data_IF_601404467613
#
_entry.id   IF_601404467613
#
_cell.length_a   1.000
_cell.length_b   1.000
_cell.length_c   1.000
_cell.angle_alpha   90.00
_cell.angle_beta   90.00
_cell.angle_gamma   90.00
#
_symmetry.space_group_name_H-M   'P 1'
#
loop_
_entity.id
_entity.type
_entity.pdbx_description
1 polymer ?
#
# COMPACT_ATOMS: atom_id res chain seq x y z
N UNK A 1 -69.03 42.08 5.89
CA UNK A 1 -69.41 41.06 5.35
C UNK A 1 -68.06 40.12 5.07
N UNK A 2 -67.38 39.00 5.77
CA UNK A 2 -66.16 37.97 5.50
C UNK A 2 -66.10 37.15 4.61
N UNK A 3 -64.97 37.19 3.44
CA UNK A 3 -64.75 36.12 3.12
C UNK A 3 -63.45 35.80 2.81
N UNK A 4 -62.58 34.99 3.46
CA UNK A 4 -61.31 34.69 3.68
C UNK A 4 -61.09 33.45 2.73
N UNK A 5 -60.45 33.42 1.58
CA UNK A 5 -60.08 32.23 0.58
C UNK A 5 -58.67 32.27 1.07
N UNK A 6 -58.85 30.84 1.66
CA UNK A 6 -57.64 30.08 2.17
C UNK A 6 -56.77 29.36 0.95
N UNK A 7 -55.71 29.63 0.69
CA UNK A 7 -54.64 28.68 -0.33
C UNK A 7 -53.86 28.30 0.30
N UNK A 8 -54.01 27.29 0.34
CA UNK A 8 -52.88 25.92 0.85
C UNK A 8 -52.15 25.53 0.30
N UNK A 9 -50.66 25.96 -0.25
CA UNK A 9 -49.82 25.15 -0.99
C UNK A 9 -48.94 24.25 -0.44
N UNK A 10 -49.66 22.69 -1.02
CA UNK A 10 -49.01 22.29 -0.97
C UNK A 10 -47.56 21.88 -1.28
N UNK A 11 -45.89 21.93 -0.64
CA UNK A 11 -44.75 22.19 -1.33
C UNK A 11 -44.65 20.03 -1.23
N UNK A 12 -44.98 19.59 -2.19
CA UNK A 12 -44.52 18.17 -1.87
C UNK A 12 -42.70 18.45 -2.50
N UNK A 13 -41.92 18.38 -1.05
CA UNK A 13 -41.14 17.99 -0.60
C UNK A 13 -40.44 16.90 -1.59
N UNK A 14 -40.15 16.37 -3.24
CA UNK A 14 -39.67 15.08 -3.70
C UNK A 14 -38.23 15.26 -2.77
N UNK A 15 -38.23 14.26 -1.30
CA UNK A 15 -36.21 14.06 -1.11
C UNK A 15 -36.44 12.82 -2.11
N UNK A 16 -34.87 13.32 -2.76
CA UNK A 16 -34.30 12.43 -3.87
C UNK A 16 -33.21 12.13 -2.67
N UNK A 17 -33.43 10.57 -2.80
CA UNK A 17 -32.78 9.94 -1.51
C UNK A 17 -31.75 9.59 -3.01
N UNK A 18 -30.52 10.08 -3.16
CA UNK A 18 -29.09 9.14 -3.73
C UNK A 18 -28.81 8.75 -3.04
N UNK A 19 -29.26 7.10 -3.44
CA UNK A 19 -28.38 6.17 -2.59
C UNK A 19 -26.96 5.94 -3.34
N UNK A 20 -25.87 6.78 -2.61
CA UNK A 20 -24.51 6.87 -2.92
C UNK A 20 -24.66 4.85 -2.57
N UNK A 21 -24.82 4.61 -4.02
CA UNK A 21 -23.86 3.25 -3.80
C UNK A 21 -22.42 3.12 -3.70
N UNK A 22 -21.72 2.76 -2.20
CA UNK A 22 -20.56 2.39 -2.01
C UNK A 22 -19.83 1.41 -3.26
N UNK A 23 -19.32 2.10 -3.77
CA UNK A 23 -18.84 1.56 -4.92
C UNK A 23 -17.19 1.23 -4.73
N UNK A 24 -17.03 -0.01 -4.79
CA UNK A 24 -15.86 -0.49 -4.37
C UNK A 24 -14.44 0.12 -5.03
N UNK A 25 -14.10 1.49 -4.43
CA UNK A 25 -12.92 1.92 -4.69
C UNK A 25 -11.60 1.33 -5.42
N UNK A 26 -11.74 -0.10 -4.81
CA UNK A 26 -10.84 -0.34 -5.31
C UNK A 26 -10.53 -1.07 -6.68
N UNK A 27 -11.70 -1.26 -7.38
CA UNK A 27 -12.14 -1.34 -8.53
C UNK A 27 -11.77 -0.68 -9.33
N UNK A 28 -11.53 0.40 -9.26
CA UNK A 28 -10.77 1.76 -9.38
C UNK A 28 -9.75 1.56 -10.30
N UNK A 29 -8.88 0.82 -9.49
CA UNK A 29 -7.37 0.11 -10.08
C UNK A 29 -6.89 -0.70 -10.37
N UNK A 30 -8.51 -1.72 -10.66
CA UNK A 30 -8.16 -3.09 -11.58
C UNK A 30 -7.07 -3.42 -12.04
N UNK A 31 -6.82 -2.70 -13.36
CA UNK A 31 -6.06 -2.43 -14.32
C UNK A 31 -4.78 -2.59 -13.76
N UNK A 32 -4.32 -1.94 -12.66
CA UNK A 32 -2.43 -2.09 -11.80
C UNK A 32 -2.80 -3.81 -11.43
N UNK A 33 -4.02 -4.26 -10.79
CA UNK A 33 -3.96 -5.77 -10.43
C UNK A 33 -3.40 -6.58 -12.06
N UNK A 34 -4.18 -6.07 -12.64
CA UNK A 34 -4.34 -7.12 -14.01
C UNK A 34 -2.99 -7.29 -15.06
N UNK A 35 -2.01 -5.63 -14.12
CA UNK A 35 -0.51 -6.11 -15.33
C UNK A 35 0.16 -5.93 -14.43
N UNK A 36 0.37 -4.66 -13.58
CA UNK A 36 2.12 -4.13 -12.94
C UNK A 36 1.80 -5.33 -11.79
N UNK A 37 0.47 -5.57 -10.86
CA UNK A 37 0.81 -6.55 -10.19
C UNK A 37 -0.05 -8.53 -10.60
N UNK A 38 -0.09 -8.70 -11.69
CA UNK A 38 -0.42 -9.55 -12.39
C UNK A 38 -0.08 -11.00 -11.56
N UNK A 39 1.32 -10.94 -11.35
CA UNK A 39 1.84 -11.89 -11.05
C UNK A 39 2.09 -12.37 -9.38
N UNK A 40 1.76 -11.20 -8.64
CA UNK A 40 1.49 -11.32 -7.52
C UNK A 40 0.06 -11.62 -6.77
N UNK A 41 -0.89 -11.50 -7.88
CA UNK A 41 -2.16 -12.11 -7.73
C UNK A 41 -2.48 -13.37 -8.59
N UNK A 42 -1.70 -13.74 -8.75
CA UNK A 42 -1.51 -15.04 -9.44
C UNK A 42 -0.73 -15.62 -8.41
N UNK A 43 -0.47 -15.88 -7.43
CA UNK A 43 -0.22 -16.25 -6.26
C UNK A 43 -1.25 -17.22 -5.10
N UNK A 44 -2.32 -15.78 -5.29
CA UNK A 44 -3.52 -16.36 -4.76
C UNK A 44 -4.35 -17.07 -5.61
N UNK A 45 -5.32 -18.07 -5.10
CA UNK A 45 -6.51 -18.64 -5.61
C UNK A 45 -7.72 -17.95 -5.25
N UNK A 46 -8.63 -18.01 -6.24
CA UNK A 46 -9.78 -17.15 -6.18
C UNK A 46 -9.64 -15.19 -5.66
N UNK A 47 -8.64 -14.48 -6.03
CA UNK A 47 -7.96 -13.15 -6.11
C UNK A 47 -9.51 -13.18 -7.20
N UNK A 48 -10.23 -12.09 -6.38
CA UNK A 48 -11.11 -11.24 -6.81
C UNK A 48 -11.12 -10.07 -6.23
N UNK A 49 -10.89 -8.97 -6.63
CA UNK A 49 -10.99 -7.22 -5.83
C UNK A 49 -12.66 -6.98 -5.84
N UNK A 50 -13.79 -7.52 -6.19
CA UNK A 50 -15.05 -7.57 -5.74
C UNK A 50 -15.29 -7.90 -4.47
N UNK A 51 -14.62 -9.41 -3.58
CA UNK A 51 -14.71 -9.99 -2.68
C UNK A 51 -13.76 -8.98 -1.50
N UNK A 52 -13.04 -7.85 -2.28
CA UNK A 52 -12.23 -7.39 -0.94
C UNK A 52 -13.19 -5.77 -0.50
N UNK A 53 -12.90 -5.68 1.13
CA UNK A 53 -13.66 -4.62 1.42
C UNK A 53 -12.61 -3.98 2.42
N UNK A 54 -13.05 -2.47 3.01
CA UNK A 54 -12.03 -1.89 3.52
C UNK A 54 -12.51 -2.41 4.84
N UNK A 55 -11.49 -2.90 6.04
CA UNK A 55 -11.32 -3.45 7.19
C UNK A 55 -10.91 -2.49 8.06
N UNK A 56 -9.99 -0.95 7.28
CA UNK A 56 -9.48 0.08 8.19
C UNK A 56 -9.34 1.31 7.69
N UNK A 57 -8.93 2.42 7.70
CA UNK A 57 -8.49 3.61 7.73
C UNK A 57 -8.19 4.43 8.51
N UNK A 58 -6.73 4.48 8.53
CA UNK A 58 -5.76 4.99 9.56
C UNK A 58 -5.35 6.13 8.83
N UNK A 59 -4.75 7.16 9.71
CA UNK A 59 -3.86 8.49 9.74
C UNK A 59 -2.55 7.86 8.81
N UNK A 60 -1.43 8.43 7.94
CA UNK A 60 -0.32 8.62 7.84
C UNK A 60 0.22 9.50 9.14
N UNK A 61 1.14 8.87 9.42
CA UNK A 61 2.22 9.42 10.45
C UNK A 61 3.04 10.53 10.27
N UNK A 62 3.10 11.63 11.43
CA UNK A 62 3.71 12.50 10.77
C UNK A 62 5.41 12.47 10.00
N UNK A 63 4.96 13.19 9.21
CA UNK A 63 7.05 13.57 8.47
C UNK A 63 8.31 13.93 9.42
N UNK A 64 9.20 13.22 9.74
CA UNK A 64 10.37 14.13 10.11
C UNK A 64 11.24 14.49 8.45
N UNK A 65 12.17 14.58 9.36
CA UNK A 65 12.85 15.85 8.41
C UNK A 65 13.98 14.37 8.07
N UNK A 66 14.66 14.44 6.89
CA UNK A 66 15.75 13.59 6.19
C UNK A 66 16.62 14.80 5.84
N UNK A 67 17.90 14.54 6.32
CA UNK A 67 19.61 14.60 5.84
C UNK A 67 19.82 13.95 4.66
N UNK A 68 18.82 14.86 3.34
CA UNK A 68 19.47 13.89 2.07
C UNK A 68 21.02 14.22 1.43
N UNK A 69 22.25 14.50 2.42
CA UNK A 69 23.03 14.78 2.16
C UNK A 69 24.25 14.09 3.42
N UNK A 70 23.40 13.62 4.18
CA UNK A 70 24.25 12.42 4.79
C UNK A 70 24.76 11.22 4.32
N UNK A 71 25.99 11.52 4.15
CA UNK A 71 26.49 10.05 3.43
C UNK A 71 26.12 8.67 3.72
N UNK A 72 25.27 8.34 4.68
CA UNK A 72 24.93 7.10 4.89
C UNK A 72 23.59 7.22 4.84
N UNK A 73 23.04 7.93 4.26
CA UNK A 73 21.55 8.10 3.36
C UNK A 73 22.10 8.14 1.72
N UNK A 74 23.03 8.87 1.72
CA UNK A 74 23.45 8.45 0.21
C UNK A 74 23.99 6.70 -0.50
N UNK A 75 24.78 6.56 0.22
CA UNK A 75 25.18 5.11 0.33
C UNK A 75 23.96 4.39 0.38
N UNK A 76 23.15 4.35 1.14
CA UNK A 76 21.83 3.74 1.16
C UNK A 76 20.91 3.81 0.16
N UNK A 77 20.84 4.89 -0.52
CA UNK A 77 19.66 4.94 -1.88
C UNK A 77 20.74 4.44 -2.63
N UNK A 78 22.08 4.49 -3.03
CA UNK A 78 23.25 3.98 -3.69
C UNK A 78 23.03 2.30 -4.17
N UNK A 79 23.00 1.60 -2.90
CA UNK A 79 23.03 0.23 -2.67
C UNK A 79 21.47 -0.12 -3.26
N UNK A 80 20.49 0.05 -2.44
CA UNK A 80 18.97 0.23 -2.44
C UNK A 80 18.80 -0.11 -3.99
N UNK A 81 19.27 1.01 -4.82
CA UNK A 81 18.34 2.14 -5.50
C UNK A 81 17.32 0.83 -6.13
N UNK A 82 18.26 -0.48 -6.99
CA UNK A 82 17.77 -1.34 -7.88
C UNK A 82 16.00 -1.95 -6.96
N UNK A 83 15.71 -1.83 -5.86
CA UNK A 83 14.77 -2.48 -5.25
C UNK A 83 13.65 -1.65 -4.32
N UNK A 84 14.42 -0.01 -4.62
CA UNK A 84 13.20 1.23 -4.62
C UNK A 84 12.45 1.59 -5.19
N UNK A 85 10.95 1.81 -4.86
CA UNK A 85 9.92 2.23 -5.42
C UNK A 85 9.86 3.11 -5.89
N UNK A 86 10.20 4.00 -7.00
CA UNK A 86 10.30 5.25 -7.36
C UNK A 86 8.90 5.86 -7.94
N UNK A 87 8.51 7.03 -7.05
CA UNK A 87 7.08 7.67 -7.97
C UNK A 87 7.68 8.34 -9.43
N UNK A 88 6.48 8.42 -10.41
CA UNK A 88 6.95 8.71 -12.03
C UNK A 88 8.08 9.96 -12.42
N UNK A 89 7.82 10.77 -11.35
CA UNK A 89 8.64 12.10 -11.51
C UNK A 89 9.76 11.88 -10.30
N UNK A 90 10.30 10.82 -9.88
CA UNK A 90 11.20 9.93 -9.03
C UNK A 90 11.93 11.52 -7.89
N UNK A 91 10.72 12.19 -7.33
CA UNK A 91 10.74 13.17 -6.09
C UNK A 91 10.38 12.14 -4.81
N UNK A 92 9.72 11.17 -5.21
CA UNK A 92 9.34 10.25 -3.56
C UNK A 92 9.76 8.97 -4.41
N UNK A 93 10.37 8.44 -3.36
CA UNK A 93 10.74 6.97 -3.41
C UNK A 93 9.82 5.90 -2.06
N UNK A 94 9.06 4.78 -2.38
CA UNK A 94 8.79 4.02 -1.01
C UNK A 94 10.16 2.88 -1.10
N UNK A 95 10.48 2.68 0.27
CA UNK A 95 11.25 1.45 0.46
C UNK A 95 10.21 0.55 1.28
N UNK A 96 10.43 -0.88 0.76
CA UNK A 96 9.92 -2.16 1.74
C UNK A 96 10.60 -2.78 2.12
N UNK A 97 12.31 -2.93 2.01
CA UNK A 97 12.94 -4.22 2.11
C UNK A 97 14.15 -3.36 3.23
N UNK A 98 14.94 -1.91 2.91
CA UNK A 98 15.94 -1.93 4.23
C UNK A 98 15.60 -2.06 5.34
N UNK A 99 14.55 -2.07 5.94
CA UNK A 99 14.08 -2.21 7.15
C UNK A 99 14.81 -3.84 7.35
N UNK A 100 14.48 -4.64 6.54
CA UNK A 100 14.50 -6.11 6.84
C UNK A 100 16.36 -6.32 6.35
N UNK A 101 16.86 -5.77 5.44
CA UNK A 101 18.34 -5.83 5.07
C UNK A 101 19.30 -5.36 6.29
N UNK A 102 19.61 -6.18 7.16
CA UNK A 102 20.87 -5.66 7.51
C UNK A 102 22.31 -5.41 6.71
N UNK A 103 22.80 -4.26 6.71
CA UNK A 103 23.41 -3.89 5.82
C UNK A 103 24.82 -4.22 6.25
N UNK A 104 25.17 -5.03 7.21
CA UNK A 104 26.71 -5.24 7.55
C UNK A 104 27.72 -5.23 6.56
N UNK A 105 28.29 -4.13 6.49
CA UNK A 105 29.89 -3.87 6.25
C UNK A 105 30.78 -5.24 6.48
N UNK A 106 30.83 -6.26 5.55
CA UNK A 106 31.99 -6.80 4.58
C UNK A 106 31.72 -7.29 3.19
N UNK A 107 32.30 -6.88 2.81
CA UNK A 107 32.87 -6.92 0.65
C UNK A 107 31.35 -6.63 -0.06
N UNK A 108 30.91 -5.57 0.22
CA UNK A 108 29.30 -5.18 -0.84
C UNK A 108 28.45 -6.76 -0.36
N UNK A 109 27.89 -7.14 0.08
CA UNK A 109 27.08 -7.61 0.63
C UNK A 109 25.80 -7.52 1.32
N UNK A 110 24.83 -8.05 1.53
CA UNK A 110 23.81 -7.43 1.82
C UNK A 110 23.13 -8.87 3.13
N UNK A 111 22.86 -8.40 4.20
CA UNK A 111 22.13 -9.48 4.73
C UNK A 111 20.97 -10.01 5.29
N UNK A 112 20.29 -10.08 5.39
CA UNK A 112 18.59 -9.99 5.97
C UNK A 112 18.85 -9.91 7.83
N UNK A 113 17.95 -9.27 8.53
CA UNK A 113 18.11 -9.80 9.93
C UNK A 113 17.30 -10.82 10.37
N UNK A 114 16.86 -11.63 10.37
CA UNK A 114 15.93 -12.96 10.26
C UNK A 114 14.43 -12.38 11.19
N UNK A 115 14.10 -10.99 11.69
CA UNK A 115 13.25 -10.57 12.34
C UNK A 115 11.76 -10.88 12.05
N UNK A 116 11.52 -11.00 10.56
CA UNK A 116 10.48 -11.06 10.13
C UNK A 116 9.87 -10.07 10.04
N UNK A 117 10.07 -9.14 10.63
CA UNK A 117 9.28 -7.53 10.89
C UNK A 117 9.43 -6.23 9.70
N UNK A 118 8.78 -5.67 9.39
CA UNK A 118 9.02 -4.89 8.19
C UNK A 118 8.69 -3.68 8.38
N UNK A 119 9.47 -2.16 8.15
CA UNK A 119 9.54 -1.12 8.30
C UNK A 119 8.86 -0.73 6.42
N UNK A 120 7.49 0.29 6.48
CA UNK A 120 7.60 0.49 4.98
C UNK A 120 7.71 1.67 4.94
N UNK A 121 8.65 2.52 4.62
CA UNK A 121 9.06 4.09 4.69
C UNK A 121 8.55 5.13 3.62
N UNK A 122 8.11 5.97 3.32
CA UNK A 122 8.03 7.09 2.31
C UNK A 122 9.32 8.23 2.50
N UNK A 123 10.01 8.03 1.54
CA UNK A 123 10.93 9.03 1.11
C UNK A 123 10.49 10.69 0.03
N UNK A 124 10.32 11.44 0.62
CA UNK A 124 9.99 12.53 -0.05
C UNK A 124 12.13 13.70 -1.09
N UNK A 125 12.45 13.29 -1.69
CA UNK A 125 13.68 13.87 -1.82
C UNK A 125 12.95 15.99 -1.72
N UNK A 126 12.13 16.23 -2.57
CA UNK A 126 11.93 17.42 -2.45
C UNK A 126 11.70 18.12 -1.53
N UNK A 127 11.00 17.86 -0.42
CA UNK A 127 10.80 17.76 0.58
C UNK A 127 11.86 17.61 2.02
N UNK A 128 12.71 16.85 1.87
CA UNK A 128 13.62 16.35 2.67
C UNK A 128 13.30 15.85 3.50
N UNK A 129 12.01 14.89 3.51
CA UNK A 129 11.63 14.56 4.71
C UNK A 129 11.57 12.84 3.77
N UNK A 130 11.39 12.33 5.56
CA UNK A 130 10.76 10.67 5.68
C UNK A 130 9.84 10.69 6.12
N UNK A 131 8.40 9.58 6.12
CA UNK A 131 7.35 8.96 7.00
C UNK A 131 7.57 7.38 6.80
N UNK A 132 7.13 7.10 8.61
CA UNK A 132 6.68 5.62 7.98
C UNK A 132 5.17 5.66 7.88
N UNK A 133 5.05 4.78 6.56
CA UNK A 133 3.98 4.11 5.81
C UNK A 133 3.22 3.22 7.00
N UNK A 134 3.75 2.13 6.99
CA UNK A 134 3.04 0.54 7.90
C UNK A 134 4.58 0.12 8.51
N UNK A 135 4.19 -0.36 9.61
CA UNK A 135 5.34 -0.88 10.45
C UNK A 135 4.30 -2.09 10.57
N UNK A 136 5.18 -3.74 9.85
CA UNK A 136 4.64 -5.01 9.77
C UNK A 136 4.98 -5.71 10.89
N UNK A 137 4.22 -6.64 11.76
CA UNK A 137 4.74 -7.49 12.48
C UNK A 137 5.04 -8.68 11.92
N UNK A 138 5.77 -10.03 12.28
CA UNK A 138 6.04 -10.92 11.87
C UNK A 138 4.73 -11.96 10.92
N UNK A 139 3.43 -11.63 11.17
CA UNK A 139 2.53 -12.06 10.24
C UNK A 139 1.93 -11.61 9.35
N UNK A 140 2.66 -10.19 8.66
CA UNK A 140 2.68 -9.56 7.87
C UNK A 140 3.47 -8.86 7.12
N UNK A 141 3.43 -9.24 5.86
CA UNK A 141 4.70 -8.48 4.56
C UNK A 141 4.10 -7.80 3.64
N UNK A 142 4.39 -7.11 3.40
CA UNK A 142 4.69 -6.24 2.28
C UNK A 142 5.20 -6.12 1.02
N UNK A 143 4.63 -6.74 0.02
CA UNK A 143 5.99 -7.65 -1.00
C UNK A 143 5.80 -7.27 -2.65
N UNK A 144 5.00 -6.05 -2.55
CA UNK A 144 5.51 -5.32 -4.10
C UNK A 144 4.54 -4.23 -3.44
N UNK A 145 5.04 -2.64 -4.65
CA UNK A 145 4.29 -1.14 -4.73
C UNK A 145 4.43 -0.87 -5.76
N UNK A 146 2.63 -0.32 -6.19
CA UNK A 146 2.59 0.42 -7.25
C UNK A 146 2.51 1.81 -7.16
N UNK A 147 2.76 2.71 -7.30
CA UNK A 147 2.31 4.31 -7.37
C UNK A 147 1.24 4.55 -8.76
N UNK A 148 0.17 4.66 -8.63
CA UNK A 148 -0.74 4.95 -9.47
C UNK A 148 -0.87 6.37 -9.78
N UNK A 149 -0.28 7.58 -8.34
CA UNK A 149 -0.13 8.93 -8.99
C UNK A 149 1.61 9.42 -8.20
N UNK A 150 1.71 10.39 -8.53
CA UNK A 150 2.82 10.92 -7.28
C UNK A 150 2.09 11.47 -5.91
N UNK A 151 0.59 10.51 -5.61
CA UNK A 151 -0.12 11.31 -4.49
C UNK A 151 -0.69 10.04 -4.13
N UNK A 152 -0.60 8.67 -4.85
CA UNK A 152 -1.13 7.84 -5.03
C UNK A 152 -0.54 6.65 -4.92
N UNK A 153 -0.42 5.12 -3.90
CA UNK A 153 0.14 4.38 -4.08
C UNK A 153 -1.17 3.26 -3.58
N UNK A 154 -0.05 1.98 -3.95
CA UNK A 154 -1.39 0.28 -3.81
C UNK A 154 0.02 -0.13 -3.02
N UNK A 155 0.17 -1.04 -2.02
CA UNK A 155 0.98 -1.42 -1.02
C UNK A 155 0.10 -3.01 -1.39
N UNK A 156 0.97 -3.68 -1.60
CA UNK A 156 0.31 -5.31 -2.14
C UNK A 156 1.40 -6.59 -0.94
N UNK A 157 0.62 -7.34 -0.28
CA UNK A 157 1.38 -8.65 0.53
C UNK A 157 0.63 -9.45 1.18
N UNK A 158 0.91 -10.26 2.34
CA UNK A 158 0.34 -11.06 2.65
C UNK A 158 -0.01 -11.27 4.19
N UNK A 159 -0.70 -11.69 4.55
CA UNK A 159 -1.19 -11.91 6.29
C UNK A 159 -1.05 -13.61 6.52
N UNK A 160 0.04 -13.92 7.22
CA UNK A 160 -0.04 -14.63 7.64
C UNK A 160 -1.40 -15.35 8.68
N UNK A 161 -2.13 -16.14 8.44
CA UNK A 161 -3.06 -16.08 9.98
C UNK A 161 -2.75 -17.48 10.28
N UNK A 162 -2.47 -18.75 9.63
CA UNK A 162 -1.66 -20.19 10.34
C UNK A 162 -1.16 -20.65 9.28
N UNK A 163 -0.55 -21.70 9.52
CA UNK A 163 0.65 -22.25 8.85
C UNK A 163 0.08 -22.47 7.51
N UNK A 164 -0.86 -22.66 7.02
CA UNK A 164 -1.57 -23.10 6.54
C UNK A 164 -2.84 -22.36 5.64
N UNK A 165 -2.76 -20.68 5.89
CA UNK A 165 -3.97 -19.87 5.49
C UNK A 165 -2.79 -18.79 5.60
N UNK A 166 -2.71 -18.14 4.51
CA UNK A 166 -1.96 -17.31 4.17
C UNK A 166 -2.94 -16.11 3.17
N UNK A 167 -3.06 -15.00 3.68
CA UNK A 167 -4.27 -13.91 2.57
C UNK A 167 -3.79 -12.68 1.53
N UNK A 168 -4.13 -12.78 0.97
CA UNK A 168 -3.99 -11.06 0.32
C UNK A 168 -3.87 -10.30 1.18
N UNK A 169 -3.21 -9.00 0.82
CA UNK A 169 -3.54 -7.83 1.98
C UNK A 169 -3.25 -6.77 1.00
N UNK A 170 -4.01 -5.60 0.91
CA UNK A 170 -4.33 -4.48 -0.03
C UNK A 170 -4.42 -3.31 0.73
N UNK A 171 -3.37 -2.31 0.71
CA UNK A 171 -3.57 -1.29 1.05
C UNK A 171 -3.15 -0.21 -0.03
N UNK A 172 -4.25 1.12 0.47
CA UNK A 172 -4.21 2.06 -0.63
C UNK A 172 -3.77 3.50 0.02
N UNK A 173 -3.24 3.57 -0.26
CA UNK A 173 -2.14 5.11 0.57
C UNK A 173 -2.69 6.39 -0.07
N UNK A 174 -3.18 7.38 0.42
CA UNK A 174 -3.24 9.04 -0.45
C UNK A 174 -2.39 9.77 0.73
N UNK A 175 -1.58 10.05 -0.15
CA UNK A 175 -1.16 11.10 0.20
C UNK A 175 -1.62 12.50 0.54
N UNK A 176 -2.02 12.79 -0.35
CA UNK A 176 -3.10 14.04 -0.55
C UNK A 176 -4.32 14.02 0.76
N UNK A 177 -4.85 12.83 1.12
CA UNK A 177 -5.62 12.86 2.29
C UNK A 177 -5.11 12.42 3.52
N UNK A 178 -3.72 12.32 3.32
CA UNK A 178 -2.92 11.41 4.21
C UNK A 178 -3.74 10.13 5.29
N UNK A 179 -4.12 9.35 4.30
CA UNK A 179 -4.45 8.07 5.02
C UNK A 179 -3.93 6.56 4.37
N UNK A 180 -4.19 5.79 5.21
CA UNK A 180 -4.21 4.49 4.20
C UNK A 180 -5.36 3.49 4.79
N UNK A 181 -5.89 3.33 4.07
CA UNK A 181 -6.68 2.19 3.71
C UNK A 181 -6.84 0.70 3.54
N UNK A 182 -6.62 -0.30 4.97
CA UNK A 182 -6.70 -1.19 4.68
C UNK A 182 -7.75 -2.26 4.07
N UNK A 183 -7.36 -3.05 2.70
CA UNK A 183 -8.74 -4.01 2.33
C UNK A 183 -8.13 -5.75 3.11
N UNK A 184 -9.43 -5.86 2.93
CA UNK A 184 -9.41 -7.56 3.51
C UNK A 184 -10.10 -8.46 2.09
N UNK A 185 -10.06 -9.67 2.09
CA UNK A 185 -11.01 -10.25 1.33
C UNK A 185 -11.75 -10.84 2.23
N UNK A 186 -13.63 -10.60 2.18
CA UNK A 186 -13.90 -12.01 2.41
C UNK A 186 -14.40 -13.43 2.01
N UNK A 187 -13.94 -13.73 0.93
CA UNK A 187 -13.75 -15.17 0.60
C UNK A 187 -12.45 -15.64 1.09
N UNK A 188 -13.18 -16.50 1.89
CA UNK A 188 -12.30 -18.01 2.60
C UNK A 188 -11.29 -18.80 1.61
N UNK A 189 -11.63 -18.53 0.88
CA UNK A 189 -11.08 -19.44 -0.14
C UNK A 189 -9.79 -18.60 -0.80
N UNK A 190 -9.71 -17.46 -0.89
CA UNK A 190 -9.26 -16.37 -1.06
C UNK A 190 -7.99 -16.67 -0.58
N UNK A 191 -6.77 -17.58 -0.42
CA UNK A 191 -5.59 -18.05 -0.18
C UNK A 191 -4.15 -17.91 -1.05
N UNK A 192 -3.32 -17.90 -0.80
CA UNK A 192 -1.89 -18.12 -1.15
C UNK A 192 -1.79 -19.26 -1.98
N UNK A 193 -1.28 -19.73 -2.87
CA UNK A 193 -1.00 -21.00 -3.36
C UNK A 193 0.33 -21.30 -4.13
N UNK A 194 1.11 -20.59 -3.87
CA UNK A 194 2.46 -20.19 -4.19
C UNK A 194 3.44 -18.99 -3.91
N UNK A 195 4.55 -19.21 -3.52
CA UNK A 195 4.98 -18.33 -2.77
C UNK A 195 5.29 -17.10 -3.80
N UNK A 196 5.24 -15.75 -3.69
CA UNK A 196 5.66 -14.45 -4.48
C UNK A 196 7.09 -14.28 -4.64
N UNK A 197 7.48 -14.13 -4.95
CA UNK A 197 8.79 -13.39 -5.46
C UNK A 197 8.69 -11.96 -6.22
N UNK A 198 9.34 -10.78 -5.76
CA UNK A 198 9.35 -9.66 -6.58
C UNK A 198 10.45 -9.21 -7.43
N UNK A 199 9.89 -9.13 -8.75
CA UNK A 199 11.10 -9.14 -9.68
C UNK A 199 12.01 -8.42 -9.72
N UNK A 200 11.59 -7.06 -8.68
CA UNK A 200 13.17 -5.81 -8.10
C UNK A 200 13.75 -6.68 -6.98
N UNK A 201 13.53 -7.78 -6.37
CA UNK A 201 14.74 -8.59 -5.34
C UNK A 201 15.98 -9.23 -6.30
N UNK A 202 15.33 -9.99 -7.65
CA UNK A 202 15.97 -10.64 -8.80
C UNK A 202 17.40 -9.88 -8.75
N UNK A 203 17.25 -8.35 -8.65
CA UNK A 203 18.18 -7.82 -9.00
C UNK A 203 19.39 -7.25 -8.35
N UNK A 204 19.23 -7.80 -6.79
CA UNK A 204 19.90 -7.63 -5.86
C UNK A 204 20.82 -9.12 -5.81
N UNK A 205 22.18 -8.56 -5.76
CA UNK A 205 23.42 -9.90 -5.44
C UNK A 205 22.97 -10.20 -4.00
N UNK A 206 22.17 -11.00 -3.97
CA UNK A 206 22.19 -11.52 -2.19
C UNK A 206 22.32 -12.96 -2.23
N UNK A 207 22.85 -12.81 -0.57
CA UNK A 207 23.00 -14.30 -0.51
C UNK A 207 21.86 -14.75 0.48
N UNK A 208 21.44 -15.76 0.31
CA UNK A 208 20.85 -16.66 1.78
C UNK A 208 22.01 -16.65 2.61
N UNK A 209 22.01 -16.55 3.42
CA UNK A 209 22.77 -17.43 4.49
C UNK A 209 21.86 -18.62 5.04
#
# INVERSE_FOLDING_TARGET
MRIKINLLVAAAFCFVFSSFTNENVLLSYKTNFDNELKDWTATFKNFNLEKFEIASTVKLHDASALNTSDSGFVNYIGLLKPVLYFSDNKQRFVDIYGYELNMEKKDDKIASDNSGEQQIILYDLQKKSERKILFCGISSQIQDVVWQSDAKLILVGRNVETKKIVRPLIYLVDLAKQQITLYRTKDKDCIETSAYTSSKLKNLHYSED
#
